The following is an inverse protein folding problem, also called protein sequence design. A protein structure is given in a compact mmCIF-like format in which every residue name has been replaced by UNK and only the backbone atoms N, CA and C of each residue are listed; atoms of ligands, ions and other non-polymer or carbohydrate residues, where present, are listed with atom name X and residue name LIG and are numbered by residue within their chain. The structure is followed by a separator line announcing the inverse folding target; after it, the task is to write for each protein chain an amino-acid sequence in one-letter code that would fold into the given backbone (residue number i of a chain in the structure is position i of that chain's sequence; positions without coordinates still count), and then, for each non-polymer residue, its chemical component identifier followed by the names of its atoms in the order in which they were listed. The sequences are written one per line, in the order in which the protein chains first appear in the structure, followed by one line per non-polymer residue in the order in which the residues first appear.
data_IF_181410372913
#
_entry.id   IF_181410372913
#
_cell.length_a   1.000
_cell.length_b   1.000
_cell.length_c   1.000
_cell.angle_alpha   90.00
_cell.angle_beta   90.00
_cell.angle_gamma   90.00
#
_symmetry.space_group_name_H-M   'P 1'
#
loop_
_entity.id
_entity.type
_entity.pdbx_description
1 polymer ?
#
# COMPACT_ATOMS: atom_id res chain seq x y z
N UNK A 1 14.65 17.91 9.07
CA UNK A 1 14.16 16.96 8.84
C UNK A 1 14.54 16.56 7.30
N UNK A 2 14.06 17.77 6.27
CA UNK A 2 13.69 17.22 5.27
C UNK A 2 12.70 16.88 4.53
N UNK A 3 11.48 17.41 5.46
CA UNK A 3 10.40 17.11 5.46
C UNK A 3 9.15 18.44 5.41
N UNK A 4 8.59 18.25 4.61
CA UNK A 4 7.56 19.22 3.63
C UNK A 4 6.61 19.08 5.05
N UNK A 5 6.10 20.95 5.58
CA UNK A 5 5.04 21.01 5.85
C UNK A 5 4.02 21.59 5.87
N UNK A 6 2.89 21.27 5.74
CA UNK A 6 1.98 21.71 4.99
C UNK A 6 0.96 22.18 6.01
N UNK A 7 -0.05 23.98 5.88
CA UNK A 7 -0.61 24.69 6.93
C UNK A 7 -1.64 24.45 6.37
N UNK A 8 -2.07 24.95 5.07
CA UNK A 8 -3.29 25.17 4.11
C UNK A 8 -4.47 24.21 4.06
N UNK A 9 -4.46 23.06 4.38
CA UNK A 9 -5.66 22.56 4.37
C UNK A 9 -7.13 22.40 5.53
N UNK A 10 -6.33 23.09 7.01
CA UNK A 10 -7.08 23.32 7.65
C UNK A 10 -6.56 24.03 8.98
N UNK A 11 -6.98 24.53 9.62
CA UNK A 11 -6.69 25.42 10.79
C UNK A 11 -6.07 24.97 11.97
N UNK A 12 -6.46 23.59 12.14
CA UNK A 12 -6.09 23.10 13.31
C UNK A 12 -5.44 21.64 12.68
N UNK A 13 -4.78 21.20 11.61
CA UNK A 13 -3.89 20.24 10.72
C UNK A 13 -2.74 20.71 10.45
N UNK A 14 -1.70 20.30 10.75
CA UNK A 14 -0.39 19.59 9.76
C UNK A 14 -0.52 18.53 9.15
N UNK A 15 -0.30 18.69 8.01
CA UNK A 15 0.26 17.87 7.05
C UNK A 15 1.76 17.49 7.08
N UNK A 16 2.22 16.22 6.56
CA UNK A 16 3.69 16.38 6.75
C UNK A 16 3.87 15.37 5.11
N UNK A 17 5.15 15.62 4.59
CA UNK A 17 5.01 14.94 3.59
C UNK A 17 6.32 14.87 3.08
N UNK A 18 6.27 13.30 2.61
CA UNK A 18 7.99 13.57 2.72
C UNK A 18 7.77 11.86 1.91
N UNK A 19 8.82 11.14 0.92
CA UNK A 19 8.91 9.88 1.06
C UNK A 19 9.55 8.90 1.87
N UNK A 20 10.54 9.30 2.58
CA UNK A 20 10.97 8.48 3.78
C UNK A 20 10.07 8.91 4.86
N UNK A 21 9.86 7.59 5.10
CA UNK A 21 8.71 7.27 6.40
C UNK A 21 9.40 7.50 7.98
N UNK A 22 10.75 7.36 8.09
CA UNK A 22 11.28 7.82 9.50
C UNK A 22 11.82 9.04 9.55
N UNK A 23 12.11 9.66 8.32
CA UNK A 23 12.12 11.39 8.47
C UNK A 23 10.22 11.75 8.26
N UNK A 24 9.37 11.24 8.04
CA UNK A 24 7.88 11.58 8.87
C UNK A 24 8.03 11.75 9.94
N UNK A 25 8.38 10.40 10.12
CA UNK A 25 7.84 9.99 11.70
C UNK A 25 9.16 11.02 12.63
N UNK A 26 10.15 11.01 12.64
CA UNK A 26 11.04 12.40 13.36
C UNK A 26 10.33 13.65 13.17
N UNK A 27 10.01 14.13 12.02
CA UNK A 27 9.25 15.37 12.06
C UNK A 27 7.90 15.54 12.79
N UNK A 28 6.90 14.33 12.77
CA UNK A 28 5.88 14.04 13.48
C UNK A 28 6.17 14.72 15.41
N UNK A 29 7.31 13.67 15.62
CA UNK A 29 7.38 13.56 16.93
C UNK A 29 8.29 14.92 17.69
N UNK A 30 8.73 15.32 16.41
CA UNK A 30 9.40 16.96 16.53
C UNK A 30 8.86 17.93 17.19
N UNK A 31 7.66 18.01 16.27
CA UNK A 31 6.14 19.03 16.29
C UNK A 31 5.67 18.80 17.07
N UNK A 32 5.36 17.50 17.75
CA UNK A 32 4.19 17.09 19.13
C UNK A 32 4.86 17.52 20.07
N UNK A 33 6.39 17.60 20.70
CA UNK A 33 7.07 18.01 21.44
C UNK A 33 7.12 19.44 21.71
N UNK A 34 7.69 20.24 20.12
CA UNK A 34 7.65 21.81 20.61
C UNK A 34 6.27 21.93 20.16
N UNK A 35 5.24 21.83 19.92
CA UNK A 35 4.02 22.06 20.70
C UNK A 35 4.13 22.34 22.21
N UNK A 36 4.34 21.04 23.09
CA UNK A 36 4.08 20.75 24.09
C UNK A 36 4.61 21.76 24.76
N UNK A 37 5.64 21.82 24.45
CA UNK A 37 7.00 22.79 25.20
C UNK A 37 6.73 24.61 24.50
N UNK A 38 5.50 24.36 24.08
CA UNK A 38 5.61 26.18 23.65
C UNK A 38 6.79 26.67 23.01
N UNK A 39 7.49 25.80 22.46
CA UNK A 39 9.14 26.54 21.94
C UNK A 39 9.82 26.11 20.75
N UNK A 40 9.04 27.34 19.56
CA UNK A 40 9.18 27.13 17.99
C UNK A 40 10.93 28.14 18.06
N UNK A 41 11.17 28.59 18.67
CA UNK A 41 13.17 29.29 18.69
C UNK A 41 13.81 28.19 17.40
N UNK A 42 14.47 29.09 16.60
CA UNK A 42 15.22 28.03 15.77
C UNK A 42 16.37 26.90 16.07
N UNK A 43 16.77 27.70 17.20
CA UNK A 43 17.52 26.75 18.23
C UNK A 43 17.19 25.78 19.00
N UNK A 44 15.58 25.83 19.37
CA UNK A 44 14.86 24.26 19.95
C UNK A 44 14.52 23.92 19.07
N UNK A 45 14.41 24.38 18.30
CA UNK A 45 13.71 23.14 16.78
C UNK A 45 15.17 22.40 16.56
N UNK A 46 16.40 22.63 16.22
CA UNK A 46 17.25 21.72 15.87
C UNK A 46 17.51 20.93 17.15
N UNK A 47 17.89 21.65 18.21
CA UNK A 47 18.17 20.63 19.38
C UNK A 47 16.84 19.28 19.31
N UNK A 48 15.80 19.87 19.99
CA UNK A 48 14.70 18.77 19.45
C UNK A 48 14.80 17.63 18.07
N UNK A 49 15.15 18.77 17.17
CA UNK A 49 14.70 17.23 16.29
C UNK A 49 16.33 16.56 16.42
N UNK A 50 17.11 16.85 16.72
CA UNK A 50 18.61 16.13 16.99
C UNK A 50 18.43 14.91 18.05
N UNK A 51 17.87 15.12 19.17
CA UNK A 51 17.55 14.55 20.43
C UNK A 51 16.43 13.03 20.08
N UNK A 52 15.41 13.87 18.84
CA UNK A 52 15.01 12.72 18.36
C UNK A 52 14.91 11.87 17.52
N UNK A 53 15.55 12.33 16.60
CA UNK A 53 16.95 11.16 15.38
C UNK A 53 17.48 10.26 16.23
N UNK A 54 18.25 10.77 17.29
CA UNK A 54 18.83 9.80 18.27
C UNK A 54 17.95 8.67 19.43
N UNK A 55 16.91 9.61 19.37
CA UNK A 55 15.51 8.21 20.19
C UNK A 55 15.20 7.60 19.14
N UNK A 56 14.86 7.81 18.06
CA UNK A 56 14.55 6.92 16.87
C UNK A 56 15.60 5.90 16.22
N UNK A 57 16.77 6.19 16.10
CA UNK A 57 18.14 5.31 15.93
C UNK A 57 17.94 4.59 16.99
N UNK A 58 18.11 4.58 18.11
CA UNK A 58 17.50 3.34 19.43
C UNK A 58 16.63 2.78 18.64
N UNK A 59 15.37 3.16 18.71
CA UNK A 59 14.16 2.41 18.55
C UNK A 59 14.48 1.51 17.20
N UNK A 60 14.73 1.86 16.32
CA UNK A 60 15.03 1.31 15.08
C UNK A 60 15.81 0.13 15.62
N UNK A 61 16.78 0.32 16.18
CA UNK A 61 17.68 -0.59 16.17
C UNK A 61 17.13 -1.76 17.42
N UNK A 62 16.57 -1.40 18.65
CA UNK A 62 15.74 -2.21 19.11
C UNK A 62 14.48 -2.96 18.37
N UNK A 63 13.93 -2.19 17.62
CA UNK A 63 12.85 -3.01 16.67
C UNK A 63 13.52 -3.99 15.89
N UNK A 64 14.56 -3.94 15.40
CA UNK A 64 15.31 -4.61 14.23
C UNK A 64 15.48 -6.10 14.91
N UNK A 65 16.12 -6.14 16.44
CA UNK A 65 16.64 -6.92 17.10
C UNK A 65 15.29 -7.47 17.65
N UNK A 66 14.07 -7.44 18.15
CA UNK A 66 12.59 -7.61 18.24
C UNK A 66 12.08 -8.22 17.20
N UNK A 67 12.20 -8.16 15.74
CA UNK A 67 11.90 -8.60 14.70
C UNK A 67 12.76 -10.02 14.37
N UNK A 68 13.49 -9.73 14.43
CA UNK A 68 14.85 -11.12 14.00
C UNK A 68 14.33 -11.81 14.83
N UNK A 69 14.17 -11.96 16.50
CA UNK A 69 14.48 -13.00 17.15
C UNK A 69 13.09 -13.39 17.54
N UNK A 70 12.08 -12.65 16.98
CA UNK A 70 10.73 -13.39 16.67
C UNK A 70 10.35 -14.45 15.23
N UNK A 71 11.26 -13.98 14.48
CA UNK A 71 11.41 -14.37 13.29
C UNK A 71 12.29 -15.88 13.51
N UNK A 72 12.96 -16.05 14.59
CA UNK A 72 14.27 -17.23 14.74
C UNK A 72 15.71 -17.01 14.20
N UNK A 73 15.98 -15.99 14.07
CA UNK A 73 17.20 -15.48 13.32
C UNK A 73 18.21 -15.08 14.13
N UNK A 74 19.20 -15.68 14.48
CA UNK A 74 20.50 -14.92 15.50
C UNK A 74 21.58 -14.66 14.23
N UNK A 75 22.30 -13.97 14.27
CA UNK A 75 23.67 -13.38 14.24
C UNK A 75 23.98 -12.65 12.80
N UNK A 76 22.51 -11.78 12.97
CA UNK A 76 22.65 -10.88 11.68
C UNK A 76 23.55 -9.66 12.06
N UNK A 77 24.23 -9.00 10.73
CA UNK A 77 24.73 -8.28 11.08
C UNK A 77 24.10 -6.49 11.18
N UNK A 78 24.86 -5.77 11.90
CA UNK A 78 24.17 -4.32 12.68
C UNK A 78 23.40 -3.76 11.86
N UNK A 79 23.76 -3.59 9.99
CA UNK A 79 22.86 -3.03 9.11
C UNK A 79 21.79 -3.83 8.43
N UNK A 80 21.60 -4.73 8.79
CA UNK A 80 20.49 -5.76 8.38
C UNK A 80 19.63 -5.54 9.79
N UNK A 81 19.88 -5.85 11.02
CA UNK A 81 19.27 -4.91 12.21
C UNK A 81 18.78 -4.09 11.85
N UNK A 82 19.68 -2.97 11.60
CA UNK A 82 19.02 -1.18 10.77
C UNK A 82 18.16 -1.17 9.97
N UNK A 83 17.88 -2.10 8.72
CA UNK A 83 16.87 -2.17 7.78
C UNK A 83 15.70 -3.07 8.61
N UNK A 84 15.85 -4.10 9.08
CA UNK A 84 14.70 -4.82 9.54
C UNK A 84 14.18 -3.78 10.64
N UNK A 85 14.48 -2.67 11.25
CA UNK A 85 14.13 -1.96 12.08
C UNK A 85 12.98 -1.00 11.82
N UNK A 86 13.33 -0.47 10.36
CA UNK A 86 12.95 0.27 9.94
C UNK A 86 11.38 -0.21 9.35
N UNK A 87 11.10 -1.34 9.53
CA UNK A 87 9.70 -1.83 8.61
C UNK A 87 8.73 -1.58 9.81
N UNK A 88 9.48 -1.02 10.80
CA UNK A 88 8.13 -0.29 11.78
C UNK A 88 7.28 0.92 11.46
N UNK A 89 8.43 1.38 10.34
CA UNK A 89 7.84 2.85 9.71
C UNK A 89 7.01 2.91 8.62
N UNK A 90 7.54 1.40 7.46
CA UNK A 90 6.61 1.48 6.30
C UNK A 90 5.16 0.61 6.48
N UNK A 91 4.76 1.34 5.79
CA UNK A 91 3.57 0.49 5.28
C UNK A 91 3.04 0.19 3.97
N UNK A 92 2.23 -1.03 3.38
CA UNK A 92 1.90 -1.08 2.27
C UNK A 92 0.39 -1.05 2.45
N UNK A 93 -0.58 -0.39 1.46
CA UNK A 93 -2.02 -0.67 1.30
C UNK A 93 -1.80 -0.23 2.91
N UNK A 94 -1.28 0.29 3.79
CA UNK A 94 -2.21 0.45 5.16
C UNK A 94 -1.78 -0.66 5.98
N UNK A 95 -1.12 -2.16 5.65
CA UNK A 95 -0.61 -3.04 6.39
C UNK A 95 0.78 -3.22 6.58
N UNK A 96 1.12 -2.67 7.96
CA UNK A 96 2.40 -2.11 8.86
C UNK A 96 3.75 -3.92 8.07
N UNK A 97 4.86 -2.97 7.68
CA UNK A 97 5.57 -4.44 7.55
C UNK A 97 6.47 -4.92 8.41
N UNK A 98 6.14 -4.91 8.68
CA UNK A 98 6.93 -5.49 10.12
C UNK A 98 5.76 -6.60 10.55
N UNK A 99 4.98 -6.35 10.71
CA UNK A 99 3.83 -7.26 10.99
C UNK A 99 3.59 -8.61 9.91
N UNK A 100 3.58 -8.05 8.53
CA UNK A 100 3.24 -8.75 7.87
C UNK A 100 4.44 -9.68 7.11
N UNK A 101 5.48 -8.86 7.46
CA UNK A 101 7.06 -10.06 6.94
C UNK A 101 6.71 -11.13 7.88
N UNK A 102 6.70 -10.99 9.66
CA UNK A 102 6.43 -11.65 10.43
C UNK A 102 5.67 -12.64 10.44
N UNK A 103 4.25 -12.29 9.91
CA UNK A 103 2.93 -13.19 8.82
C UNK A 103 3.69 -13.94 7.62
N UNK A 104 4.24 -13.76 7.18
CA UNK A 104 4.81 -14.24 6.20
C UNK A 104 5.80 -15.35 6.46
N UNK A 105 6.55 -14.99 7.84
CA UNK A 105 7.50 -16.06 8.51
C UNK A 105 7.01 -17.30 8.87
N UNK A 106 6.18 -16.97 9.56
CA UNK A 106 5.09 -18.44 10.51
C UNK A 106 4.77 -19.15 9.19
N UNK A 107 3.89 -18.45 8.45
CA UNK A 107 3.08 -19.11 7.24
C UNK A 107 4.27 -20.15 6.61
N UNK A 108 5.37 -19.36 5.67
CA UNK A 108 6.38 -19.88 5.20
C UNK A 108 7.65 -21.22 6.10
N UNK A 109 7.47 -20.79 7.31
CA UNK A 109 8.20 -21.99 7.95
C UNK A 109 6.81 -22.75 8.11
N UNK A 110 5.84 -22.83 8.88
CA UNK A 110 4.91 -23.50 8.44
C UNK A 110 4.43 -24.49 7.25
N UNK A 111 4.49 -24.41 6.09
CA UNK A 111 4.49 -24.75 5.13
C UNK A 111 5.86 -25.77 4.77
N UNK A 112 6.79 -25.19 5.22
CA UNK A 112 8.13 -25.55 4.59
C UNK A 112 8.20 -27.13 5.57
N UNK A 113 8.17 -26.78 6.91
CA UNK A 113 7.52 -27.79 7.95
C UNK A 113 6.93 -28.97 6.80
N UNK A 114 5.80 -28.76 6.60
CA UNK A 114 4.59 -29.81 5.94
C UNK A 114 4.78 -30.36 5.02
N UNK A 115 5.82 -29.83 4.10
CA UNK A 115 6.14 -29.98 2.67
C UNK A 115 7.68 -30.51 2.56
N UNK A 116 7.77 -30.55 3.68
CA UNK A 116 9.73 -31.27 3.94
C UNK A 116 10.65 -30.31 3.45
N UNK A 117 10.32 -28.75 3.12
CA UNK A 117 11.68 -28.15 2.87
C UNK A 117 12.07 -27.81 4.22
N UNK A 118 13.33 -26.58 3.87
CA UNK A 118 14.05 -26.41 4.49
C UNK A 118 13.45 -24.98 5.83
N UNK A 119 12.97 -25.45 6.53
CA UNK A 119 12.46 -24.19 7.62
C UNK A 119 12.78 -23.04 7.93
N UNK A 120 14.52 -23.29 8.12
CA UNK A 120 15.30 -22.02 8.56
C UNK A 120 15.27 -21.41 7.25
N UNK A 121 15.63 -21.72 6.30
CA UNK A 121 15.76 -20.49 4.61
C UNK A 121 14.32 -20.52 4.25
N UNK A 122 13.26 -21.21 4.70
CA UNK A 122 12.02 -20.60 4.40
C UNK A 122 11.99 -19.12 5.19
N UNK A 123 12.00 -19.33 6.10
CA UNK A 123 11.77 -18.03 7.10
C UNK A 123 12.59 -16.95 7.09
N UNK A 124 13.99 -17.51 6.70
CA UNK A 124 14.90 -16.24 6.59
C UNK A 124 14.76 -15.58 4.90
N UNK A 125 14.48 -16.54 4.27
CA UNK A 125 13.70 -15.62 2.97
C UNK A 125 12.75 -14.91 2.92
N UNK A 126 11.64 -15.67 3.58
CA UNK A 126 10.17 -14.55 4.29
C UNK A 126 10.36 -13.68 4.69
N UNK A 127 11.45 -13.44 6.04
CA UNK A 127 11.94 -12.04 6.39
C UNK A 127 12.28 -11.01 5.46
N UNK A 128 13.08 -11.67 4.70
CA UNK A 128 13.67 -10.30 4.19
C UNK A 128 13.36 -10.41 2.51
N UNK A 129 11.88 -10.91 1.93
CA UNK A 129 11.48 -10.40 0.89
C UNK A 129 11.26 -9.30 0.13
N UNK A 130 10.78 -8.66 1.45
CA UNK A 130 10.39 -7.30 1.30
C UNK A 130 11.34 -6.27 1.89
N UNK A 131 12.64 -6.53 2.35
CA UNK A 131 13.97 -5.81 2.88
C UNK A 131 14.12 -4.44 1.75
N UNK A 132 14.33 -4.57 0.56
CA UNK A 132 14.48 -3.56 -0.86
C UNK A 132 13.28 -1.96 -0.38
N UNK A 133 12.17 -2.30 0.72
CA UNK A 133 11.23 -1.67 0.57
C UNK A 133 11.54 -0.63 1.74
N UNK A 134 12.33 -0.93 2.36
CA UNK A 134 13.17 0.05 3.11
C UNK A 134 14.57 0.70 2.89
N UNK A 135 15.01 0.38 1.97
CA UNK A 135 15.95 0.83 1.27
C UNK A 135 16.45 2.80 1.60
N UNK A 136 17.26 2.84 1.99
CA UNK A 136 17.65 4.89 2.17
C UNK A 136 17.70 5.00 0.85
N UNK A 137 17.99 4.67 -0.34
CA UNK A 137 18.35 4.98 -1.66
C UNK A 137 17.21 5.25 -2.52
N UNK A 138 17.02 6.74 -3.29
CA UNK A 138 15.95 7.40 -4.01
C UNK A 138 16.13 6.40 -5.40
N UNK A 139 16.34 5.01 -5.40
CA UNK A 139 16.52 4.60 -6.37
C UNK A 139 14.86 3.86 -6.93
N UNK A 140 14.85 4.25 -8.19
CA UNK A 140 13.56 3.72 -8.94
C UNK A 140 13.18 2.53 -9.12
N UNK A 141 14.28 1.40 -8.48
CA UNK A 141 14.24 0.24 -8.96
C UNK A 141 12.97 -0.44 -7.61
N UNK A 142 12.25 -1.89 -8.60
CA UNK A 142 12.00 -2.20 -7.83
C UNK A 142 11.94 -2.84 -6.97
N UNK A 143 11.04 -3.14 -5.04
CA UNK A 143 12.12 -3.27 -4.21
C UNK A 143 12.10 -5.08 -4.51
N UNK A 144 11.84 -5.81 -5.03
CA UNK A 144 12.23 -7.12 -5.10
C UNK A 144 14.14 -7.35 -5.84
N UNK A 145 14.31 -6.37 -6.30
CA UNK A 145 15.89 -6.09 -7.24
C UNK A 145 16.99 -5.37 -6.37
N UNK A 146 16.05 -4.97 -5.72
CA UNK A 146 16.82 -3.97 -3.95
C UNK A 146 17.05 -4.88 -3.42
N UNK A 147 15.98 -5.66 -2.78
CA UNK A 147 16.32 -7.40 -2.09
C UNK A 147 17.39 -7.86 -1.74
N UNK A 148 17.45 -8.71 -3.84
CA UNK A 148 18.96 -9.26 -4.43
C UNK A 148 19.64 -8.09 -4.09
N UNK A 149 19.97 -7.12 -4.23
CA UNK A 149 21.40 -6.31 -3.90
C UNK A 149 21.83 -6.17 -2.56
N UNK A 150 20.84 -5.75 -1.53
CA UNK A 150 21.17 -5.92 -0.61
C UNK A 150 21.65 -7.06 -0.35
N UNK A 151 21.19 -8.30 -0.07
CA UNK A 151 21.28 -9.51 0.74
C UNK A 151 22.48 -10.13 -0.15
N UNK A 152 22.95 -9.88 -1.55
CA UNK A 152 24.20 -10.29 -1.99
C UNK A 152 25.11 -9.05 -1.38
N UNK A 153 25.04 -7.85 -1.02
CA UNK A 153 25.79 -6.92 -0.47
C UNK A 153 26.32 -7.71 1.00
N UNK A 154 25.26 -8.38 1.88
CA UNK A 154 25.37 -8.53 3.14
C UNK A 154 25.93 -9.83 3.08
N UNK A 155 26.35 -10.78 1.95
CA UNK A 155 26.83 -11.77 1.96
C UNK A 155 26.33 -13.01 2.07
N UNK A 156 24.81 -13.27 1.78
CA UNK A 156 23.84 -14.13 1.77
C UNK A 156 24.38 -15.12 0.76
N UNK A 157 23.33 -16.13 1.40
CA UNK A 157 23.76 -17.16 0.07
C UNK A 157 23.09 -17.35 -1.36
N UNK A 158 23.27 -17.70 -2.44
CA UNK A 158 22.04 -17.26 -3.77
C UNK A 158 21.02 -17.97 -3.32
N UNK A 159 20.87 -18.81 -2.91
CA UNK A 159 19.36 -19.76 -2.59
C UNK A 159 18.99 -18.94 -1.57
N UNK A 160 19.16 -18.34 -0.82
CA UNK A 160 18.30 -17.56 0.19
C UNK A 160 17.96 -16.34 -0.62
N UNK A 161 18.86 -15.51 -1.24
CA UNK A 161 18.89 -14.13 -2.22
C UNK A 161 17.57 -14.33 -3.62
N UNK A 162 17.51 -15.67 -4.15
CA UNK A 162 16.74 -16.19 -4.76
C UNK A 162 14.85 -16.17 -4.02
N UNK A 163 15.67 -17.12 -3.14
CA UNK A 163 14.05 -17.41 -2.36
C UNK A 163 13.34 -15.97 -1.52
N UNK A 164 14.18 -15.19 -1.45
CA UNK A 164 13.57 -13.45 -0.92
C UNK A 164 13.47 -12.67 -2.55
N UNK A 165 13.91 -12.75 -3.39
CA UNK A 165 13.93 -11.87 -4.34
C UNK A 165 12.44 -12.41 -5.33
N UNK A 166 12.65 -13.58 -5.35
CA UNK A 166 12.04 -14.08 -6.54
C UNK A 166 10.42 -13.84 -6.56
N UNK A 167 10.25 -13.68 -5.64
CA UNK A 167 8.55 -13.48 -4.96
C UNK A 167 7.29 -12.36 -5.69
N UNK A 168 8.23 -11.72 -6.88
CA UNK A 168 7.15 -11.09 -7.56
C UNK A 168 7.54 -11.91 -9.24
N UNK A 169 7.57 -13.31 -9.23
CA UNK A 169 7.90 -13.80 -10.41
C UNK A 169 9.14 -12.67 -11.64
N UNK A 170 9.76 -11.79 -10.97
CA UNK A 170 10.92 -11.22 -12.27
C UNK A 170 11.90 -12.13 -12.30
N UNK A 171 12.49 -13.07 -11.66
CA UNK A 171 13.25 -13.99 -11.94
C UNK A 171 12.62 -15.36 -11.63
N UNK A 172 13.07 -16.90 -12.23
CA UNK A 172 12.81 -17.74 -11.45
C UNK A 172 13.04 -17.92 -10.33
N UNK A 173 12.20 -18.69 -9.72
CA UNK A 173 11.79 -19.49 -8.18
C UNK A 173 12.97 -20.86 -8.32
N UNK A 174 14.02 -20.97 -7.40
CA UNK A 174 15.02 -22.00 -8.30
C UNK A 174 14.75 -22.74 -7.45
N UNK A 175 13.79 -22.76 -5.98
CA UNK A 175 13.38 -23.71 -4.84
C UNK A 175 12.33 -24.34 -4.28
N UNK A 176 11.71 -24.66 -3.64
CA UNK A 176 10.37 -24.81 -3.03
C UNK A 176 10.59 -23.89 -1.74
N UNK A 177 11.06 -23.61 -1.24
CA UNK A 177 11.10 -21.97 -0.31
C UNK A 177 10.93 -20.93 -0.85
N UNK A 178 11.60 -20.92 -2.43
CA UNK A 178 11.09 -19.48 -3.48
C UNK A 178 9.61 -19.37 -3.35
N UNK A 179 9.13 -20.68 -3.49
CA UNK A 179 7.52 -20.91 -3.84
C UNK A 179 6.76 -20.59 -2.64
N UNK A 180 7.02 -21.45 -1.50
CA UNK A 180 6.92 -20.72 0.11
C UNK A 180 6.48 -19.77 0.38
N UNK A 181 7.75 -18.72 0.14
CA UNK A 181 7.62 -17.00 0.12
C UNK A 181 6.88 -16.39 -0.59
N UNK A 182 6.16 -16.75 -1.66
CA UNK A 182 5.53 -16.06 -2.88
C UNK A 182 4.03 -16.75 -2.09
N UNK A 183 3.66 -18.36 -1.51
CA UNK A 183 2.34 -18.24 -1.26
C UNK A 183 2.36 -17.08 -0.03
N UNK A 184 3.18 -17.27 1.04
CA UNK A 184 3.24 -16.50 2.67
C UNK A 184 2.78 -15.00 2.28
N UNK A 185 3.70 -14.55 0.85
CA UNK A 185 3.07 -13.28 0.47
C UNK A 185 1.90 -13.11 0.76
N UNK A 186 1.27 -13.85 -0.60
CA UNK A 186 0.08 -13.79 -1.42
C UNK A 186 -1.38 -13.94 0.04
N UNK A 187 -0.97 -14.87 0.54
CA UNK A 187 -1.75 -14.96 1.78
C UNK A 187 -1.76 -14.08 2.76
N UNK A 188 -0.53 -13.34 3.55
CA UNK A 188 -0.61 -12.67 4.65
C UNK A 188 -0.96 -11.35 3.76
N UNK A 189 -1.13 -10.93 2.41
CA UNK A 189 -1.64 -9.46 1.97
C UNK A 189 -3.09 -9.93 1.17
N UNK A 190 -3.78 -11.14 1.12
CA UNK A 190 -5.02 -11.38 0.66
C UNK A 190 -6.04 -11.25 1.82
N UNK A 191 -5.51 -11.72 3.36
CA UNK A 191 -6.90 -11.90 4.40
C UNK A 191 -7.36 -10.57 4.25
N UNK A 192 -8.61 -11.03 5.21
CA UNK A 192 -9.29 -9.86 5.03
C UNK A 192 -9.00 -9.10 6.23
N UNK A 193 -8.85 -7.77 5.86
CA UNK A 193 -8.69 -6.74 6.99
C UNK A 193 -7.08 -6.66 7.27
N UNK A 194 -6.32 -6.75 6.22
CA UNK A 194 -5.13 -6.87 6.28
C UNK A 194 -4.53 -5.85 6.08
N UNK A 195 -4.78 -5.32 4.81
CA UNK A 195 -4.84 -3.84 3.80
C UNK A 195 -6.31 -2.97 4.30
N UNK A 196 -5.68 -1.63 4.30
CA UNK A 196 -6.32 -0.94 4.50
C UNK A 196 -6.61 -0.76 2.97
N UNK A 197 -8.36 -1.40 3.10
CA UNK A 197 -9.37 -0.38 2.02
C UNK A 197 -9.78 0.58 2.59
N UNK A 198 -9.89 2.03 1.67
CA UNK A 198 -10.71 3.12 2.16
C UNK A 198 -12.23 2.26 1.97
N UNK A 199 -12.98 1.77 2.57
CA UNK A 199 -14.11 1.62 2.60
C UNK A 199 -15.09 2.88 2.45
N UNK A 200 -14.60 3.76 3.23
CA UNK A 200 -15.51 4.99 3.24
C UNK A 200 -15.57 6.03 1.74
N UNK A 201 -14.10 6.50 1.38
CA UNK A 201 -13.60 6.83 0.20
C UNK A 201 -13.99 5.99 -1.26
N UNK A 202 -13.80 4.62 -1.15
CA UNK A 202 -14.83 3.57 -1.88
C UNK A 202 -16.02 3.80 -2.13
N UNK A 203 -16.44 3.69 -0.78
CA UNK A 203 -18.35 4.05 -1.02
C UNK A 203 -18.43 5.83 -1.78
N UNK A 204 -18.11 6.64 -1.16
CA UNK A 204 -17.87 7.81 -1.70
C UNK A 204 -18.09 8.39 -2.91
N UNK A 205 -16.90 7.27 -3.44
CA UNK A 205 -16.40 7.34 -5.18
C UNK A 205 -17.65 6.98 -5.41
N UNK A 206 -17.81 4.99 -5.04
CA UNK A 206 -19.34 5.17 -5.87
C UNK A 206 -20.05 5.59 -5.97
N UNK A 207 -21.02 5.97 -4.96
CA UNK A 207 -21.74 7.39 -4.92
C UNK A 207 -21.86 8.69 -5.36
N UNK A 208 -20.54 8.91 -5.85
CA UNK A 208 -20.09 10.36 -6.56
C UNK A 208 -20.60 10.24 -7.97
N UNK A 209 -19.99 8.94 -8.40
CA UNK A 209 -20.05 8.15 -10.17
C UNK A 209 -21.79 8.09 -10.28
N UNK A 210 -22.44 7.16 -9.67
CA UNK A 210 -23.71 7.35 -9.68
C UNK A 210 -24.75 8.72 -9.73
N UNK A 211 -24.27 9.56 -8.33
CA UNK A 211 -24.58 10.94 -8.48
C UNK A 211 -24.73 11.35 -9.85
N UNK A 212 -23.64 11.83 -10.25
CA UNK A 212 -23.21 12.59 -11.57
C UNK A 212 -24.42 11.89 -13.01
N UNK A 213 -24.16 10.40 -12.85
CA UNK A 213 -24.82 10.02 -13.88
C UNK A 213 -26.56 10.21 -13.44
N UNK A 214 -26.83 10.64 -12.21
CA UNK A 214 -28.21 10.82 -12.17
C UNK A 214 -29.17 12.02 -11.82
N UNK A 215 -27.48 13.15 -12.12
CA UNK A 215 -27.71 14.34 -12.43
C UNK A 215 -28.34 14.80 -13.69
N UNK A 216 -28.34 13.97 -14.61
CA UNK A 216 -28.29 13.88 -16.40
C UNK A 216 -30.54 13.91 -16.61
N UNK A 217 -30.81 14.78 -17.34
CA UNK A 217 -31.82 14.99 -17.34
C UNK A 217 -32.11 13.55 -18.47
N UNK A 218 -33.62 12.84 -17.51
CA UNK A 218 -34.17 11.47 -18.59
C UNK A 218 -33.22 10.46 -17.77
N UNK A 219 -32.63 10.52 -16.91
CA UNK A 219 -31.88 9.17 -16.52
C UNK A 219 -32.71 9.04 -15.03
N UNK A 220 -33.24 7.79 -15.71
CA UNK A 220 -34.19 6.71 -14.30
C UNK A 220 -33.16 6.55 -13.35
N UNK A 221 -31.89 5.75 -13.35
CA UNK A 221 -31.18 5.00 -12.03
C UNK A 221 -29.37 4.71 -12.80
N UNK A 222 -28.89 5.05 -12.17
CA UNK A 222 -27.94 4.58 -12.27
C UNK A 222 -26.68 3.74 -11.36
N UNK A 223 -25.79 2.96 -11.76
CA UNK A 223 -24.78 1.91 -11.27
C UNK A 223 -23.47 1.82 -11.06
N UNK A 224 -22.85 1.99 -10.68
CA UNK A 224 -21.38 1.38 -10.77
C UNK A 224 -21.42 0.57 -10.12
N UNK A 225 -20.62 -0.35 -11.19
CA UNK A 225 -20.19 -1.57 -10.69
C UNK A 225 -19.05 -2.00 -11.22
N UNK A 226 -18.54 -3.23 -11.21
CA UNK A 226 -17.00 -3.88 -11.48
C UNK A 226 -16.12 -2.71 -10.59
N UNK A 227 -15.92 -2.86 -9.12
CA UNK A 227 -15.51 -1.98 -8.10
C UNK A 227 -15.23 -0.47 -8.50
N UNK A 228 -16.24 0.19 -9.49
CA UNK A 228 -16.46 1.18 -9.83
C UNK A 228 -15.42 1.26 -11.58
N UNK A 229 -15.20 0.46 -11.89
CA UNK A 229 -14.68 0.45 -13.26
C UNK A 229 -15.49 0.54 -14.62
N UNK A 230 -17.07 0.31 -14.34
CA UNK A 230 -18.09 0.38 -14.83
C UNK A 230 -19.28 0.83 -14.37
N UNK A 231 -19.79 2.48 -14.78
CA UNK A 231 -20.87 2.95 -14.83
C UNK A 231 -22.05 2.71 -15.67
N UNK A 232 -23.37 2.07 -15.23
CA UNK A 232 -24.28 1.82 -16.10
C UNK A 232 -25.39 3.08 -15.40
N UNK A 233 -26.02 3.69 -16.62
CA UNK A 233 -26.79 4.50 -16.96
C UNK A 233 -28.29 3.93 -17.28
N UNK A 234 -29.37 4.13 -17.27
CA UNK A 234 -30.53 3.51 -17.21
C UNK A 234 -31.26 4.65 -17.42
N UNK A 235 -31.67 5.05 -18.83
CA UNK A 235 -32.61 5.91 -19.67
C UNK A 235 -33.91 5.98 -19.65
N UNK A 236 -34.87 6.90 -19.55
CA UNK A 236 -36.35 6.24 -19.96
C UNK A 236 -36.51 6.66 -21.12
N UNK A 237 -36.50 5.54 -21.99
CA UNK A 237 -36.51 4.95 -23.04
C UNK A 237 -37.93 5.91 -24.29
N UNK A 238 -38.69 6.32 -23.48
CA UNK A 238 -39.93 6.77 -23.86
C UNK A 238 -39.36 8.49 -23.93
N UNK A 239 -38.47 9.33 -23.69
CA UNK A 239 -38.07 10.15 -23.00
C UNK A 239 -36.92 10.96 -24.36
N UNK A 240 -36.00 9.74 -24.06
CA UNK A 240 -34.07 9.52 -24.85
C UNK A 240 -34.07 9.05 -25.94
N UNK A 241 -34.24 10.17 -27.32
CA UNK A 241 -33.68 9.03 -28.95
C UNK A 241 -32.51 8.26 -27.97
N UNK A 242 -31.90 7.50 -28.91
CA UNK A 242 -30.94 6.64 -29.58
C UNK A 242 -29.68 7.98 -29.81
N UNK A 243 -30.22 8.60 -30.72
CA UNK A 243 -28.80 10.00 -30.58
C UNK A 243 -28.31 10.69 -29.56
N UNK A 244 -29.49 10.99 -28.59
CA UNK A 244 -29.76 11.61 -27.16
C UNK A 244 -28.84 10.80 -26.36
N UNK A 245 -29.23 9.03 -26.46
CA UNK A 245 -28.68 8.15 -25.58
C UNK A 245 -26.78 8.21 -25.56
N UNK A 246 -26.82 8.31 -27.04
CA UNK A 246 -25.54 8.04 -27.45
C UNK A 246 -24.81 9.43 -26.90
N UNK A 247 -25.39 10.69 -27.19
CA UNK A 247 -24.66 12.05 -26.52
C UNK A 247 -24.44 11.76 -25.04
N UNK A 248 -25.45 11.43 -24.60
CA UNK A 248 -25.85 10.94 -22.75
C UNK A 248 -23.79 10.26 -22.08
N UNK A 249 -23.95 9.06 -23.41
CA UNK A 249 -22.98 8.34 -22.49
C UNK A 249 -21.63 9.13 -23.08
N UNK A 250 -21.37 9.73 -23.66
CA UNK A 250 -19.86 11.11 -23.86
C UNK A 250 -20.22 12.07 -23.12
N UNK A 251 -21.57 12.68 -22.45
CA UNK A 251 -20.82 13.82 -21.52
C UNK A 251 -21.03 13.20 -20.50
N UNK A 252 -21.51 12.00 -19.86
CA UNK A 252 -21.53 11.47 -18.32
C UNK A 252 -20.02 11.11 -18.37
N UNK A 253 -19.67 10.16 -19.53
CA UNK A 253 -18.24 9.83 -19.58
C UNK A 253 -17.14 11.19 -19.53
N UNK A 254 -17.15 12.48 -20.05
CA UNK A 254 -16.48 13.28 -19.92
C UNK A 254 -16.61 13.99 -18.80
N UNK A 255 -17.91 14.28 -18.04
CA UNK A 255 -18.27 14.48 -16.46
C UNK A 255 -17.17 14.22 -15.41
N UNK A 256 -17.99 12.60 -15.32
CA UNK A 256 -16.93 11.36 -14.27
C UNK A 256 -15.68 11.27 -14.60
N UNK A 257 -14.68 11.97 -15.85
CA UNK A 257 -13.17 12.20 -16.03
C UNK A 257 -12.88 13.94 -14.88
N UNK A 258 -13.65 15.18 -15.59
CA UNK A 258 -13.27 15.92 -14.54
C UNK A 258 -13.49 16.12 -13.15
N UNK A 259 -14.36 15.52 -13.00
CA UNK A 259 -15.05 15.62 -11.21
C UNK A 259 -14.39 13.94 -10.43
N UNK A 260 -14.13 13.17 -10.81
CA UNK A 260 -13.89 11.97 -10.26
C UNK A 260 -12.37 11.41 -10.51
N UNK A 261 -11.82 11.52 -9.53
CA UNK A 261 -10.11 11.00 -9.57
C UNK A 261 -10.11 9.47 -9.70
N UNK A 262 -10.05 8.71 -11.00
CA UNK A 262 -10.83 7.05 -10.79
C UNK A 262 -8.99 6.76 -11.29
N UNK A 263 -8.26 5.90 -10.93
CA UNK A 263 -7.48 5.09 -10.75
C UNK A 263 -7.39 4.09 -12.44
N UNK A 264 -7.11 4.18 -13.52
CA UNK A 264 -7.83 4.23 -14.94
C UNK A 264 -8.89 4.78 -15.49
N UNK A 265 -9.39 4.18 -16.34
CA UNK A 265 -10.64 4.77 -17.15
C UNK A 265 -12.08 4.30 -16.22
N UNK A 266 -13.29 4.96 -16.35
CA UNK A 266 -14.46 4.62 -16.19
C UNK A 266 -15.25 4.15 -17.64
N UNK A 267 -15.72 2.70 -17.68
CA UNK A 267 -16.68 2.79 -18.73
C UNK A 267 -18.04 3.27 -18.58
N UNK A 268 -18.11 4.18 -19.60
CA UNK A 268 -20.03 4.68 -19.13
C UNK A 268 -20.72 3.91 -20.60
N UNK A 269 -21.97 3.21 -19.74
CA UNK A 269 -23.01 2.49 -20.86
C UNK A 269 -24.50 3.33 -19.97
N UNK A 270 -24.98 3.29 -21.75
CA UNK A 270 -26.08 3.90 -21.51
C UNK A 270 -27.43 2.64 -21.80
N UNK A 271 -28.14 2.63 -21.08
CA UNK A 271 -28.76 1.20 -22.01
C UNK A 271 -30.33 2.04 -21.53
N UNK A 272 -31.18 2.22 -22.52
CA UNK A 272 -32.53 2.08 -23.09
C UNK A 272 -33.28 0.84 -23.10
N UNK A 273 -34.39 0.74 -22.32
CA UNK A 273 -35.21 -0.56 -22.79
C UNK A 273 -36.59 -0.31 -22.63
N UNK A 274 -37.05 -0.87 -23.36
CA UNK A 274 -38.32 -0.91 -23.32
C UNK A 274 -39.03 -1.96 -22.83
N UNK A 275 -40.28 -2.17 -22.47
CA UNK A 275 -40.80 -4.11 -22.05
C UNK A 275 -42.36 -3.40 -22.59
N UNK A 276 -42.73 -4.59 -23.81
CA UNK A 276 -43.46 -5.04 -23.95
C UNK A 276 -44.18 -6.11 -23.65
N UNK A 277 -45.22 -6.25 -22.88
CA UNK A 277 -46.17 -7.97 -22.24
C UNK A 277 -47.24 -8.05 -22.70
N UNK A 278 -47.59 -9.40 -23.19
CA UNK A 278 -49.03 -9.63 -23.48
C UNK A 278 -49.19 -10.83 -22.78
N UNK A 279 -49.81 -10.63 -22.07
CA UNK A 279 -50.57 -12.07 -20.86
C UNK A 279 -51.38 -12.46 -21.63
N UNK A 280 -51.60 -13.70 -22.70
CA UNK A 280 -52.82 -14.26 -23.29
C UNK A 280 -53.82 -15.17 -22.01
#
# INVERSE_FOLDING_TARGET
TGVELDLEESPNSVRLSSFDPVRRYIAKLSLERLIKEDKFQPENIEKVVVQIKGEIEREIKKEGERIALEAGLGGLSAGIIDLLGRFKFRTSYGQNLAKHSLETVNLAGYMAAEVGGDVELAKAAALFHDIGKVATSDSDEPHDVLTRKILERFGFPEKLVNAAASHHDREEKKSVEAELVYIADAISGSRPGARYEDIEGYVKRIGSLEDIAKSFPGVEDAYAISAGRELRVIVKAQEIPDEQAKKMAHDVGKRVRDEVITPGGVKVVVIRESRFEEQV
#
